data_IF_738090254580
#
_entry.id   IF_738090254580
#
_cell.length_a   1.000
_cell.length_b   1.000
_cell.length_c   1.000
_cell.angle_alpha   90.00
_cell.angle_beta   90.00
_cell.angle_gamma   90.00
#
_symmetry.space_group_name_H-M   'P 1'
#
loop_
_entity.id
_entity.type
_entity.pdbx_description
1 polymer ?
#
# COMPACT_ATOMS: atom_id res chain seq x y z
N UNK A 1 0.49 -9.31 -13.69
CA UNK A 1 2.29 -8.71 -13.16
C UNK A 1 1.55 -8.27 -11.79
N UNK A 2 0.91 -6.57 -11.40
CA UNK A 2 1.14 -6.00 -10.21
C UNK A 2 -0.11 -6.59 -8.82
N UNK A 3 -1.17 -6.98 -9.39
CA UNK A 3 -2.49 -7.39 -8.92
C UNK A 3 -1.89 -9.11 -8.49
N UNK A 4 -1.45 -9.72 -8.95
CA UNK A 4 -0.65 -10.89 -8.93
C UNK A 4 -0.06 -10.84 -7.71
N UNK A 5 0.98 -9.72 -7.70
CA UNK A 5 1.70 -9.64 -6.67
C UNK A 5 0.98 -9.19 -5.55
N UNK A 6 0.01 -8.11 -5.56
CA UNK A 6 -0.77 -7.85 -4.77
C UNK A 6 -1.41 -9.02 -4.29
N UNK A 7 -2.42 -9.63 -4.59
CA UNK A 7 -2.85 -11.13 -4.35
C UNK A 7 -2.04 -11.91 -3.12
N UNK A 8 -0.90 -12.13 -4.25
CA UNK A 8 0.42 -13.11 -3.10
C UNK A 8 0.99 -12.62 -2.25
N UNK A 9 1.18 -11.11 -1.93
CA UNK A 9 1.46 -10.64 -0.54
C UNK A 9 0.25 -10.38 0.46
N UNK A 10 -0.95 -10.42 -0.01
CA UNK A 10 -2.64 -10.36 0.82
C UNK A 10 -1.96 -11.60 1.26
N UNK A 11 -1.95 -12.71 0.15
CA UNK A 11 -2.30 -13.90 1.31
C UNK A 11 -1.30 -14.76 1.98
N UNK A 12 -0.05 -13.93 1.86
CA UNK A 12 1.26 -13.99 3.42
C UNK A 12 0.56 -12.64 4.64
N UNK A 13 0.10 -12.19 4.16
CA UNK A 13 -0.06 -10.88 5.54
C UNK A 13 -1.45 -11.62 6.42
N UNK A 14 -2.64 -12.28 5.48
CA UNK A 14 -3.56 -12.70 6.07
C UNK A 14 -3.25 -13.92 6.98
N UNK A 15 -2.07 -14.31 7.03
CA UNK A 15 -1.70 -15.36 7.75
C UNK A 15 -1.60 -14.80 9.57
N UNK A 16 -1.32 -13.35 9.60
CA UNK A 16 -0.84 -13.01 10.82
C UNK A 16 -1.90 -11.92 11.61
N UNK A 17 -3.03 -11.54 10.50
CA UNK A 17 -3.69 -10.18 10.66
C UNK A 17 -4.70 -10.23 9.77
N UNK A 18 -5.52 -9.42 9.99
CA UNK A 18 -6.96 -8.93 8.55
C UNK A 18 -6.29 -7.84 7.86
N UNK A 19 -6.14 -8.21 6.52
CA UNK A 19 -5.32 -7.55 5.47
C UNK A 19 -6.85 -6.42 4.70
N UNK A 20 -6.75 -5.54 4.69
CA UNK A 20 -7.29 -4.38 3.37
C UNK A 20 -7.05 -4.14 1.89
N UNK A 21 -7.41 -4.64 1.02
CA UNK A 21 -6.12 -4.87 -0.44
C UNK A 21 -7.24 -3.84 -1.06
N UNK A 22 -7.01 -2.69 -1.70
CA UNK A 22 -8.15 -1.63 -2.38
C UNK A 22 -8.65 -2.37 -3.31
N UNK A 23 -7.98 -2.91 -4.27
CA UNK A 23 -8.40 -3.64 -5.56
C UNK A 23 -9.54 -4.62 -4.60
N UNK A 24 -9.66 -5.10 -4.01
CA UNK A 24 -10.80 -6.25 -3.15
C UNK A 24 -11.64 -5.38 -2.68
N UNK A 25 -11.31 -4.61 -1.64
CA UNK A 25 -12.47 -4.23 -0.81
C UNK A 25 -12.34 -2.83 -0.92
N UNK A 26 -12.07 -1.75 -1.42
CA UNK A 26 -12.42 -1.04 -1.68
C UNK A 26 -13.26 -0.35 -2.50
N UNK A 27 -13.70 0.46 -2.60
CA UNK A 27 -14.76 1.41 -4.05
C UNK A 27 -13.56 1.53 -4.99
N UNK A 28 -14.05 0.94 -6.39
CA UNK A 28 -13.43 0.96 -7.53
C UNK A 28 -14.11 2.19 -8.18
N UNK A 29 -13.79 2.97 -8.36
CA UNK A 29 -14.43 4.23 -9.68
C UNK A 29 -15.34 3.95 -10.71
N UNK A 30 -14.59 3.02 -11.09
CA UNK A 30 -15.04 2.22 -12.69
C UNK A 30 -16.22 1.44 -11.69
N UNK A 31 -16.40 0.61 -10.76
CA UNK A 31 -17.74 0.21 -10.42
C UNK A 31 -18.94 0.63 -10.02
N UNK A 32 -18.67 1.69 -9.38
CA UNK A 32 -20.05 2.55 -9.06
C UNK A 32 -19.89 3.40 -9.92
N UNK A 33 -19.21 3.87 -11.30
CA UNK A 33 -19.82 4.05 -12.29
C UNK A 33 -20.78 3.33 -13.42
N UNK A 34 -20.66 1.72 -13.17
CA UNK A 34 -20.95 1.26 -14.12
C UNK A 34 -22.98 0.56 -12.74
N UNK A 35 -22.70 1.15 -11.75
CA UNK A 35 -23.72 0.97 -11.26
C UNK A 35 -24.67 2.15 -11.26
N UNK A 36 -24.47 3.01 -12.20
CA UNK A 36 -25.60 3.88 -12.32
C UNK A 36 -25.30 5.25 -11.51
N UNK A 37 -24.33 5.41 -10.95
CA UNK A 37 -23.91 6.59 -9.95
C UNK A 37 -23.05 7.42 -10.89
N UNK A 38 -23.91 8.78 -11.58
CA UNK A 38 -23.14 9.54 -12.55
C UNK A 38 -22.67 10.99 -12.03
N UNK A 39 -22.56 11.17 -10.42
CA UNK A 39 -22.11 11.93 -10.11
C UNK A 39 -20.48 11.82 -9.83
N UNK A 40 -19.47 11.87 -10.90
CA UNK A 40 -17.93 11.83 -10.81
C UNK A 40 -17.59 12.65 -9.21
N UNK A 41 -17.87 13.69 -8.72
CA UNK A 41 -17.52 14.11 -7.35
C UNK A 41 -18.02 13.18 -6.39
N UNK A 42 -19.28 12.81 -6.03
CA UNK A 42 -19.43 12.25 -5.20
C UNK A 42 -19.15 10.91 -5.00
N UNK A 43 -18.81 10.07 -6.08
CA UNK A 43 -17.90 8.81 -6.78
C UNK A 43 -16.25 9.05 -5.76
N UNK A 44 -15.44 9.71 -6.41
CA UNK A 44 -14.19 10.21 -6.14
C UNK A 44 -14.01 10.87 -4.58
N UNK A 45 -15.27 11.45 -3.98
CA UNK A 45 -15.27 11.49 -2.68
C UNK A 45 -15.43 10.17 -2.05
N UNK A 46 -16.35 9.25 -1.85
CA UNK A 46 -16.63 8.26 -1.49
C UNK A 46 -15.35 6.94 -1.40
N UNK A 47 -14.72 7.34 -2.46
CA UNK A 47 -13.51 6.18 -2.78
C UNK A 47 -12.21 6.87 -1.87
N UNK A 48 -11.86 8.40 -1.85
CA UNK A 48 -10.81 9.02 -1.10
C UNK A 48 -11.11 8.62 0.78
N UNK A 49 -12.76 8.69 0.78
CA UNK A 49 -13.02 8.98 1.95
C UNK A 49 -13.14 7.46 2.76
N UNK A 50 -13.12 6.42 2.02
CA UNK A 50 -12.85 5.14 2.30
C UNK A 50 -11.27 4.54 2.36
N UNK A 51 -10.47 4.90 1.52
CA UNK A 51 -9.34 5.16 1.50
C UNK A 51 -8.60 5.49 3.05
N UNK A 52 -8.89 6.70 2.94
CA UNK A 52 -8.32 7.38 4.22
C UNK A 52 -9.01 7.00 5.65
N UNK A 53 -10.13 6.12 5.56
CA UNK A 53 -10.56 5.65 6.58
C UNK A 53 -10.02 3.92 6.58
N UNK A 54 -9.20 3.29 5.62
CA UNK A 54 -8.37 2.30 5.62
C UNK A 54 -6.97 2.42 6.03
N UNK A 55 -7.01 3.78 6.00
CA UNK A 55 -4.84 3.95 6.51
C UNK A 55 -5.45 4.30 7.93
N UNK A 56 -6.62 4.83 8.18
CA UNK A 56 -6.57 5.06 9.99
C UNK A 56 -6.82 4.45 10.47
N UNK A 57 -7.56 3.10 10.26
CA UNK A 57 -7.36 2.08 11.26
C UNK A 57 -6.79 0.58 11.03
N UNK A 58 -5.39 0.99 10.40
CA UNK A 58 -4.22 0.23 9.78
C UNK A 58 -3.36 0.37 10.60
N UNK A 59 -2.64 -0.88 11.21
CA UNK A 59 -2.11 -0.86 12.21
C UNK A 59 -0.43 -0.47 11.53
N UNK A 60 -0.25 -1.34 10.27
CA UNK A 60 0.80 -1.46 9.19
C UNK A 60 0.28 -1.38 8.03
N UNK A 61 1.07 -0.35 6.76
CA UNK A 61 0.90 -0.47 5.44
C UNK A 61 1.95 -1.55 4.83
N UNK A 62 1.85 -2.35 3.79
CA UNK A 62 2.43 -2.54 3.18
C UNK A 62 2.51 -2.23 1.65
N UNK A 63 3.30 -1.39 0.94
CA UNK A 63 3.46 -0.15 -0.06
C UNK A 63 4.17 -1.11 -1.22
N UNK A 64 4.04 -1.49 -2.30
CA UNK A 64 4.05 -1.75 -3.20
C UNK A 64 4.79 -0.41 -3.78
N UNK A 65 6.26 -0.45 -3.97
CA UNK A 65 7.12 0.66 -4.56
C UNK A 65 7.58 0.32 -5.72
N UNK A 66 7.31 -0.60 -6.63
CA UNK A 66 7.80 -0.81 -7.81
C UNK A 66 8.08 0.08 -9.00
N UNK A 67 8.31 -0.09 -10.21
CA UNK A 67 8.39 1.14 -11.11
C UNK A 67 9.80 2.37 -11.22
N UNK A 68 9.92 2.52 -12.16
CA UNK A 68 10.49 4.16 -12.67
C UNK A 68 9.93 5.24 -12.00
N UNK A 69 8.67 5.67 -12.26
CA UNK A 69 7.43 6.33 -11.28
C UNK A 69 6.84 6.17 -10.16
N UNK A 70 7.37 5.70 -8.94
CA UNK A 70 5.84 5.39 -7.92
C UNK A 70 4.69 6.03 -7.96
N UNK A 71 3.67 5.46 -8.12
CA UNK A 71 2.38 5.69 -8.29
C UNK A 71 1.99 7.24 -7.02
N UNK A 72 1.65 8.15 -7.39
CA UNK A 72 1.28 9.50 -6.66
C UNK A 72 -0.08 9.10 -5.55
N UNK A 73 -0.91 8.41 -6.16
CA UNK A 73 -1.70 8.03 -4.93
C UNK A 73 -1.13 7.36 -3.34
N UNK A 74 -0.31 6.26 -4.24
CA UNK A 74 0.23 5.35 -2.86
C UNK A 74 1.67 6.25 -2.32
N UNK A 75 2.03 7.48 -3.16
CA UNK A 75 2.78 8.39 -2.22
C UNK A 75 2.10 9.08 -0.85
N UNK A 76 0.80 9.44 -1.73
CA UNK A 76 -0.18 10.69 -0.64
C UNK A 76 -0.44 9.39 0.64
N UNK A 77 -0.85 8.39 0.09
CA UNK A 77 -1.37 7.11 1.40
C UNK A 77 0.45 6.84 2.31
N UNK A 78 1.32 6.73 1.72
CA UNK A 78 2.33 6.96 2.50
C UNK A 78 2.41 8.28 3.29
N UNK A 79 2.27 8.92 3.46
CA UNK A 79 2.60 10.64 3.82
C UNK A 79 1.53 10.60 4.81
N UNK A 80 0.06 10.58 4.32
CA UNK A 80 -0.91 10.16 5.29
C UNK A 80 -0.39 9.25 6.51
N UNK A 81 -0.22 7.87 6.25
CA UNK A 81 -0.16 6.76 7.28
C UNK A 81 1.08 7.24 8.10
N UNK A 82 2.00 7.95 7.60
CA UNK A 82 3.52 8.57 8.30
C UNK A 82 2.97 9.69 9.75
N UNK A 83 2.04 10.20 9.04
CA UNK A 83 1.28 11.13 9.95
C UNK A 83 0.68 11.20 11.20
N UNK A 84 0.46 9.70 10.84
CA UNK A 84 -0.83 8.78 11.74
C UNK A 84 0.16 8.00 12.59
N UNK A 85 1.21 7.65 12.32
CA UNK A 85 2.63 6.76 12.90
C UNK A 85 1.95 5.49 12.82
N UNK A 86 1.31 5.36 11.49
CA UNK A 86 1.63 4.04 10.76
C UNK A 86 2.55 2.93 10.50
N UNK A 87 2.91 1.81 10.95
CA UNK A 87 4.89 1.31 10.51
C UNK A 87 4.41 0.89 9.19
N UNK A 88 4.96 1.17 8.20
CA UNK A 88 5.20 1.15 6.97
C UNK A 88 6.16 0.39 6.26
N UNK A 89 6.12 -0.66 5.63
CA UNK A 89 6.99 -1.60 5.10
C UNK A 89 6.64 -1.25 3.47
N UNK A 90 8.02 -0.71 2.70
CA UNK A 90 8.23 -0.68 1.39
C UNK A 90 8.52 -1.84 0.77
N UNK A 91 7.82 -2.35 -0.46
CA UNK A 91 8.17 -3.33 -0.64
C UNK A 91 8.87 -2.89 -2.11
N UNK A 92 9.56 -3.44 -2.56
CA UNK A 92 10.36 -3.13 -3.51
C UNK A 92 11.32 -4.16 -4.85
N UNK A 93 11.23 -4.74 -5.60
CA UNK A 93 11.60 -6.00 -5.78
C UNK A 93 12.39 -6.04 -7.39
N UNK A 94 12.35 -4.44 -7.68
CA UNK A 94 13.38 -3.59 -8.25
C UNK A 94 14.29 -2.58 -7.58
N UNK A 95 15.00 -2.77 -7.15
CA UNK A 95 16.39 -1.75 -6.79
C UNK A 95 17.26 -1.23 -8.18
N UNK A 96 17.12 -1.30 -9.28
CA UNK A 96 17.56 -1.05 -10.15
C UNK A 96 17.33 0.38 -10.89
N UNK A 97 15.51 0.75 -10.49
CA UNK A 97 14.87 1.98 -10.45
C UNK A 97 15.12 2.99 -9.73
N UNK A 98 15.89 2.92 -8.31
CA UNK A 98 16.49 3.81 -7.76
C UNK A 98 17.19 4.57 -8.06
N UNK A 99 17.00 5.97 -7.51
CA UNK A 99 18.28 7.38 -8.40
C UNK A 99 19.35 6.81 -7.81
N UNK A 100 21.03 7.48 -8.42
CA UNK A 100 21.78 6.94 -8.08
C UNK A 100 22.33 7.39 -6.45
N UNK A 101 21.75 7.90 -5.64
CA UNK A 101 21.62 8.31 -4.25
C UNK A 101 21.00 7.52 -3.37
N UNK A 102 19.85 6.26 -3.87
CA UNK A 102 18.83 5.75 -3.38
C UNK A 102 17.26 6.29 -3.94
N UNK A 103 16.60 6.17 -3.06
CA UNK A 103 14.81 6.62 -2.99
C UNK A 103 14.93 7.89 -3.37
N UNK A 104 13.82 8.61 -3.58
CA UNK A 104 13.28 9.90 -3.44
C UNK A 104 13.37 10.12 -1.62
N UNK A 105 14.00 10.73 -0.92
CA UNK A 105 13.91 10.84 0.45
C UNK A 105 12.33 11.16 1.68
N UNK A 106 11.52 11.60 0.26
CA UNK A 106 10.23 12.15 0.94
C UNK A 106 9.85 10.74 1.26
N UNK A 107 9.76 9.51 0.23
CA UNK A 107 9.59 8.29 0.44
C UNK A 107 10.14 7.70 1.46
N UNK A 108 11.66 7.52 0.91
CA UNK A 108 12.17 7.07 2.39
C UNK A 108 12.38 7.66 3.74
N UNK A 109 11.73 8.58 3.73
CA UNK A 109 11.47 9.01 5.50
C UNK A 109 10.43 8.94 5.47
N UNK A 110 9.47 8.02 5.01
CA UNK A 110 7.80 7.86 5.23
C UNK A 110 8.44 5.95 5.93
N UNK A 111 8.55 5.22 4.92
CA UNK A 111 9.70 4.24 5.02
C UNK A 111 9.89 3.73 6.06
N UNK A 112 9.61 2.78 6.93
CA UNK A 112 10.11 1.99 8.15
C UNK A 112 11.13 0.87 8.26
N UNK A 113 10.23 -0.25 7.34
CA UNK A 113 11.62 -0.93 6.66
C UNK A 113 11.33 -1.37 5.05
N UNK A 114 12.52 -1.78 4.38
CA UNK A 114 12.71 -2.11 3.03
C UNK A 114 12.61 -3.63 2.80
N UNK A 115 11.90 -4.28 2.20
CA UNK A 115 11.97 -5.82 1.23
C UNK A 115 11.63 -5.55 0.03
N UNK A 116 12.41 -6.74 -0.02
CA UNK A 116 12.25 -6.64 -1.86
C UNK A 116 12.15 -8.52 -2.84
N UNK A 117 11.18 -9.11 -2.11
CA UNK A 117 10.93 -10.28 -2.16
C UNK A 117 10.05 -10.59 -1.24
N UNK A 118 9.05 -11.34 -1.62
CA UNK A 118 7.73 -12.23 -0.76
C UNK A 118 8.64 -13.36 0.57
N UNK A 119 10.03 -13.81 0.48
CA UNK A 119 10.92 -14.24 1.70
C UNK A 119 10.80 -13.54 2.80
N UNK A 120 11.39 -12.05 1.93
CA UNK A 120 11.84 -11.04 3.03
C UNK A 120 10.54 -10.68 4.02
N UNK A 121 9.37 -10.57 3.15
CA UNK A 121 8.18 -10.24 3.88
C UNK A 121 7.34 -11.07 4.70
N UNK A 122 7.90 -12.11 4.31
CA UNK A 122 7.78 -13.36 5.22
C UNK A 122 8.49 -13.76 6.68
N UNK A 123 9.79 -13.13 6.41
CA UNK A 123 10.21 -13.46 7.94
C UNK A 123 10.34 -11.94 8.74
N UNK A 124 9.91 -10.61 8.07
CA UNK A 124 9.58 -9.44 8.87
C UNK A 124 8.45 -10.31 9.55
N UNK A 125 7.68 -10.19 9.29
CA UNK A 125 5.95 -10.59 9.53
C UNK A 125 6.41 -11.82 10.40
N UNK A 126 7.40 -12.91 10.63
CA UNK A 126 8.09 -13.56 11.40
C UNK A 126 8.53 -13.45 13.04
N UNK A 127 9.15 -12.47 12.63
CA UNK A 127 9.91 -11.47 13.54
C UNK A 127 9.27 -10.28 14.22
N UNK A 128 8.30 -9.25 13.48
CA UNK A 128 6.91 -8.43 14.13
C UNK A 128 5.91 -8.77 14.91
N UNK A 129 5.44 -9.99 14.60
CA UNK A 129 4.68 -10.96 15.14
C UNK A 129 5.40 -11.84 16.73
N UNK A 130 6.53 -12.21 17.02
CA UNK A 130 6.89 -12.40 18.12
C UNK A 130 6.49 -11.93 19.40
N UNK A 131 6.15 -12.61 20.43
CA UNK A 131 5.48 -12.51 21.39
C UNK A 131 6.77 -11.67 22.47
#
# INVERSE_FOLDING_TARGET
>A
MERELNTSLTALLERVGDVYLPQRDGLLVESLREQGDHDEKAICEAVFAKDIEAISDADVIVAVLDGRALDEGVCIELGYGKALGVFIVGFKSDIRTALPWGHNPMVSGCVDVWVSSNHELSEWIATACKP
#
